data_IF_614608636173
#
_entry.id   IF_614608636173
#
_cell.length_a   1.000
_cell.length_b   1.000
_cell.length_c   1.000
_cell.angle_alpha   90.00
_cell.angle_beta   90.00
_cell.angle_gamma   90.00
#
_symmetry.space_group_name_H-M   'P 1'
#
loop_
_entity.id
_entity.type
_entity.pdbx_description
1 polymer ?
#
# COMPACT_ATOMS: atom_id res chain seq x y z
N UNK A 1 -53.79 21.82 13.70
CA UNK A 1 -53.30 20.44 13.12
C UNK A 1 -51.97 20.87 13.31
N UNK A 2 -50.91 19.52 13.97
CA UNK A 2 -49.55 19.49 13.71
C UNK A 2 -49.17 18.40 12.91
N UNK A 3 -48.34 18.82 12.21
CA UNK A 3 -46.94 17.93 11.63
C UNK A 3 -46.80 17.23 10.44
N UNK A 4 -45.69 16.91 9.63
CA UNK A 4 -44.15 17.53 10.15
C UNK A 4 -43.33 17.82 8.94
N UNK A 5 -42.25 18.61 9.08
CA UNK A 5 -41.29 18.59 8.08
C UNK A 5 -40.06 17.43 8.62
N UNK A 6 -40.38 16.26 7.66
CA UNK A 6 -39.53 15.11 8.14
C UNK A 6 -38.13 15.12 6.68
N UNK A 7 -37.18 15.50 7.47
CA UNK A 7 -35.97 15.38 7.12
C UNK A 7 -35.29 14.49 5.65
N UNK A 8 -34.60 14.78 4.92
CA UNK A 8 -33.73 13.85 3.58
C UNK A 8 -32.09 14.60 3.73
N UNK A 9 -31.62 14.23 4.84
CA UNK A 9 -29.94 14.11 4.82
C UNK A 9 -29.37 13.51 5.36
N UNK A 10 -29.08 12.32 5.49
CA UNK A 10 -27.85 11.49 5.37
C UNK A 10 -27.39 10.58 3.84
N UNK A 11 -26.39 10.80 3.27
CA UNK A 11 -25.40 9.93 2.60
C UNK A 11 -24.68 10.42 1.86
N UNK A 12 -23.93 11.52 2.48
CA UNK A 12 -22.47 11.81 1.66
C UNK A 12 -21.26 11.20 2.53
N UNK A 13 -21.45 10.53 3.69
CA UNK A 13 -19.67 10.01 4.11
C UNK A 13 -19.53 9.62 3.71
N UNK A 14 -19.82 8.35 3.05
CA UNK A 14 -19.07 6.88 2.45
C UNK A 14 -17.95 7.44 1.49
N UNK A 15 -17.53 8.27 0.95
CA UNK A 15 -16.65 8.46 -0.27
C UNK A 15 -15.55 8.89 0.37
N UNK A 16 -15.36 9.43 1.38
CA UNK A 16 -13.58 9.65 2.10
C UNK A 16 -13.05 8.54 2.97
N UNK A 17 -14.14 7.43 3.35
CA UNK A 17 -13.46 6.14 3.78
C UNK A 17 -13.18 5.02 2.92
N UNK A 18 -13.00 5.14 1.64
CA UNK A 18 -12.90 4.39 0.53
C UNK A 18 -11.45 4.76 -0.18
N UNK A 19 -11.37 6.34 -0.32
CA UNK A 19 -10.00 7.26 -0.63
C UNK A 19 -8.69 6.89 0.43
N UNK A 20 -9.06 6.89 1.48
CA UNK A 20 -8.46 6.25 2.95
C UNK A 20 -7.76 5.08 3.20
N UNK A 21 -8.84 4.21 2.71
CA UNK A 21 -8.66 2.42 2.71
C UNK A 21 -7.91 2.29 1.32
N UNK A 22 -7.54 2.91 0.27
CA UNK A 22 -6.50 2.71 -1.09
C UNK A 22 -5.53 3.40 -0.82
N UNK A 23 -5.37 4.57 0.37
CA UNK A 23 -4.19 4.69 0.41
C UNK A 23 -3.65 4.13 1.78
N UNK A 24 -4.36 3.99 2.67
CA UNK A 24 -3.81 2.49 3.39
C UNK A 24 -3.24 1.45 2.87
N UNK A 25 -4.07 1.02 1.59
CA UNK A 25 -3.32 -0.34 1.18
C UNK A 25 -2.20 -0.04 0.22
N UNK A 26 -2.48 1.17 -0.01
CA UNK A 26 -0.91 1.83 -1.43
C UNK A 26 0.59 1.50 -0.35
N UNK A 27 0.12 2.50 0.82
CA UNK A 27 1.20 2.10 1.83
C UNK A 27 1.68 1.24 2.87
N UNK A 28 0.48 0.01 3.22
CA UNK A 28 1.30 -1.12 3.64
C UNK A 28 1.83 -2.20 2.46
N UNK A 29 0.97 -1.93 1.02
CA UNK A 29 2.58 -2.46 0.03
C UNK A 29 3.45 -1.83 -0.14
N UNK A 30 3.69 -0.66 0.18
CA UNK A 30 5.11 -0.33 -0.48
C UNK A 30 6.30 -0.39 0.95
N UNK A 31 5.65 -1.05 2.03
CA UNK A 31 6.25 -1.47 3.43
C UNK A 31 6.36 -2.88 2.92
N UNK A 32 5.82 -4.14 2.38
CA UNK A 32 6.47 -5.06 1.81
C UNK A 32 7.56 -5.49 1.32
N UNK A 33 8.82 -6.07 2.31
CA UNK A 33 9.83 -6.67 1.88
C UNK A 33 9.58 -8.12 1.24
N UNK A 34 10.22 -8.15 -0.11
CA UNK A 34 9.86 -9.34 -0.62
C UNK A 34 11.62 -9.74 -0.63
N UNK A 35 12.30 -11.04 -0.41
CA UNK A 35 13.13 -11.33 -0.76
C UNK A 35 13.30 -12.93 -1.25
N UNK A 36 14.00 -13.95 -1.79
CA UNK A 36 14.37 -14.75 -1.89
C UNK A 36 15.63 -15.59 -0.55
N UNK A 37 15.89 -14.45 0.16
CA UNK A 37 16.51 -15.33 1.26
C UNK A 37 16.18 -15.05 2.51
N UNK A 38 15.86 -16.90 2.92
CA UNK A 38 15.39 -17.16 4.35
C UNK A 38 15.65 -15.95 5.59
N UNK A 39 16.86 -15.56 5.48
CA UNK A 39 17.28 -14.22 6.79
C UNK A 39 16.34 -13.60 6.74
N UNK A 40 15.99 -12.64 5.70
CA UNK A 40 14.90 -11.36 6.52
C UNK A 40 13.87 -12.22 7.20
N UNK A 41 13.26 -13.31 6.70
CA UNK A 41 12.15 -13.94 8.22
C UNK A 41 12.56 -14.00 9.74
N UNK A 42 14.17 -14.11 10.19
CA UNK A 42 14.69 -14.15 11.23
C UNK A 42 14.12 -13.55 11.98
N UNK A 43 13.81 -13.98 13.44
CA UNK A 43 12.89 -13.49 14.28
C UNK A 43 11.25 -13.23 13.54
N UNK A 44 10.51 -13.05 12.99
CA UNK A 44 9.51 -13.02 12.22
C UNK A 44 8.36 -14.00 12.67
N UNK A 45 7.28 -13.54 12.50
CA UNK A 45 6.23 -14.80 13.19
C UNK A 45 5.53 -14.85 11.44
N UNK A 46 5.64 -16.38 11.08
CA UNK A 46 5.21 -16.83 9.79
C UNK A 46 3.55 -16.76 10.01
N UNK A 47 3.01 -15.97 9.21
CA UNK A 47 1.13 -15.77 9.46
C UNK A 47 0.59 -16.17 8.08
N UNK A 48 0.97 -16.46 7.06
CA UNK A 48 0.18 -17.14 6.02
C UNK A 48 1.59 -17.92 4.71
N UNK A 49 0.60 -18.71 3.89
CA UNK A 49 1.26 -18.66 2.47
C UNK A 49 0.60 -18.27 1.03
N UNK A 50 0.93 -17.53 0.31
CA UNK A 50 0.24 -17.06 -0.70
C UNK A 50 0.84 -16.97 -2.13
N UNK A 51 0.35 -17.49 -3.21
CA UNK A 51 0.60 -17.06 -4.43
C UNK A 51 0.07 -16.55 -5.24
N UNK A 52 0.93 -15.76 -6.15
CA UNK A 52 0.45 -14.77 -7.48
C UNK A 52 1.43 -14.98 -8.48
N UNK A 53 0.77 -14.78 -9.95
CA UNK A 53 1.47 -14.72 -11.13
C UNK A 53 2.24 -13.06 -10.74
N UNK A 54 1.49 -11.71 -10.03
CA UNK A 54 1.71 -10.27 -10.30
C UNK A 54 2.50 -10.13 -9.05
N UNK A 55 3.27 -9.43 -8.83
CA UNK A 55 4.16 -8.67 -7.40
C UNK A 55 3.17 -7.93 -6.90
N UNK A 56 2.30 -7.26 -7.80
CA UNK A 56 1.38 -6.24 -7.62
C UNK A 56 0.12 -6.55 -6.47
N UNK A 57 -0.14 -8.15 -7.48
CA UNK A 57 -1.63 -8.35 -6.42
C UNK A 57 -0.62 -9.94 -5.37
N UNK A 58 0.44 -10.04 -5.48
CA UNK A 58 1.11 -10.90 -4.35
C UNK A 58 1.07 -10.02 -3.03
N UNK A 59 1.92 -8.83 -3.44
CA UNK A 59 1.79 -7.59 -2.42
C UNK A 59 0.36 -7.42 -1.81
N UNK A 60 -0.82 -7.35 -2.67
CA UNK A 60 -1.36 -7.19 -2.44
C UNK A 60 -2.39 -8.23 -0.94
N UNK A 61 -1.90 -9.11 -1.64
CA UNK A 61 -2.49 -10.68 -0.67
C UNK A 61 -1.56 -10.68 0.63
N UNK A 62 -0.56 -10.49 0.40
CA UNK A 62 0.81 -10.43 2.24
C UNK A 62 -0.14 -9.33 3.03
N UNK A 63 0.30 -8.07 2.36
CA UNK A 63 -0.87 -7.13 3.67
C UNK A 63 -2.28 -7.43 3.96
N UNK A 64 -2.83 -8.59 2.84
CA UNK A 64 -4.41 -8.72 3.66
C UNK A 64 -4.09 -10.22 4.81
N UNK A 65 -2.97 -10.80 4.11
CA UNK A 65 -2.97 -11.82 5.12
C UNK A 65 -2.14 -11.07 6.40
N UNK A 66 -1.96 -10.11 6.54
CA UNK A 66 -1.56 -9.27 8.01
C UNK A 66 0.12 -9.54 8.16
N UNK A 67 0.68 -9.39 6.85
CA UNK A 67 2.04 -9.64 6.70
C UNK A 67 2.90 -8.14 6.26
N UNK A 68 4.58 -8.12 6.51
CA UNK A 68 5.28 -7.32 6.16
C UNK A 68 6.58 -7.79 5.52
N UNK A 69 6.57 -8.76 5.51
CA UNK A 69 7.56 -9.63 4.80
C UNK A 69 7.27 -11.02 4.28
N UNK A 70 7.71 -11.06 2.93
CA UNK A 70 7.61 -12.20 2.22
C UNK A 70 8.87 -13.12 1.86
N UNK A 71 9.06 -14.35 2.07
CA UNK A 71 10.11 -15.17 1.47
C UNK A 71 9.30 -15.86 0.27
N UNK A 72 10.28 -15.66 -0.91
CA UNK A 72 9.55 -16.04 -2.17
C UNK A 72 10.35 -17.44 -3.00
N UNK A 73 9.86 -17.97 -3.44
CA UNK A 73 10.09 -19.15 -4.26
C UNK A 73 9.69 -18.60 -5.41
N UNK A 74 10.07 -19.56 -6.76
CA UNK A 74 9.63 -19.60 -8.26
C UNK A 74 9.71 -21.41 -8.29
N UNK A 75 8.65 -21.75 -9.07
CA UNK A 75 8.67 -22.94 -9.13
C UNK A 75 9.25 -23.58 -10.64
N UNK A 76 10.00 -24.77 -10.14
CA UNK A 76 11.15 -25.18 -11.41
C UNK A 76 9.99 -25.45 -12.53
N UNK A 77 9.04 -25.92 -12.75
CA UNK A 77 8.13 -26.31 -13.94
C UNK A 77 7.56 -24.79 -14.34
N UNK A 78 7.18 -24.16 -13.07
CA UNK A 78 6.14 -23.68 -13.33
C UNK A 78 6.47 -21.69 -12.60
N UNK A 79 7.39 -21.27 -13.56
CA UNK A 79 8.24 -19.79 -13.34
C UNK A 79 6.84 -19.01 -13.29
N UNK A 80 5.94 -19.17 -14.19
CA UNK A 80 4.76 -17.57 -13.83
C UNK A 80 4.14 -17.47 -12.58
N UNK A 81 4.16 -18.24 -12.11
CA UNK A 81 3.96 -17.92 -10.59
C UNK A 81 4.78 -17.95 -9.31
N UNK A 82 4.77 -17.27 -8.39
CA UNK A 82 5.60 -16.74 -7.51
C UNK A 82 4.64 -17.13 -6.24
N UNK A 83 5.83 -17.82 -5.80
CA UNK A 83 4.93 -18.50 -4.40
C UNK A 83 6.23 -17.69 -2.62
N UNK A 84 4.90 -17.34 -1.93
CA UNK A 84 5.57 -16.97 -1.12
C UNK A 84 4.71 -17.36 0.25
N UNK A 85 6.19 -17.70 1.38
CA UNK A 85 5.83 -17.40 2.75
C UNK A 85 5.66 -16.21 3.12
N UNK A 86 4.85 -15.99 4.19
CA UNK A 86 4.50 -14.67 4.38
C UNK A 86 4.79 -14.18 6.10
N UNK A 87 5.32 -13.28 6.74
CA UNK A 87 5.44 -13.55 7.77
C UNK A 87 5.27 -11.67 8.21
N UNK A 88 5.26 -11.62 9.94
CA UNK A 88 5.36 -10.21 10.47
C UNK A 88 6.28 -9.86 11.20
N UNK A 89 6.80 -8.97 10.70
CA UNK A 89 8.22 -8.59 11.69
C UNK A 89 7.55 -8.15 12.60
N UNK A 90 8.46 -7.91 14.08
CA UNK A 90 8.51 -6.64 14.58
C UNK A 90 9.05 -5.61 14.42
N UNK A 91 8.14 -4.51 13.68
CA UNK A 91 8.89 -3.04 13.06
C UNK A 91 9.90 -3.01 12.22
N UNK A 92 9.26 -2.81 11.12
CA UNK A 92 10.12 -1.55 10.57
C UNK A 92 9.36 -0.45 11.25
N UNK A 93 10.23 0.45 11.55
CA UNK A 93 9.62 2.05 12.33
C UNK A 93 8.89 2.60 11.57
N UNK A 94 7.47 2.77 12.02
CA UNK A 94 6.73 4.38 11.04
C UNK A 94 7.92 5.14 10.95
N UNK A 95 7.23 5.04 9.38
CA UNK A 95 7.84 6.72 8.69
C UNK A 95 7.82 7.92 9.55
N UNK A 96 8.06 8.80 9.76
CA UNK A 96 8.40 10.03 10.12
C UNK A 96 7.12 10.37 9.59
N UNK A 97 5.81 10.47 10.14
CA UNK A 97 4.87 11.31 9.75
C UNK A 97 4.64 12.97 9.73
N UNK A 98 5.90 13.38 10.47
CA UNK A 98 6.78 14.82 10.18
C UNK A 98 7.53 15.60 8.70
N UNK A 99 7.49 14.46 7.59
CA UNK A 99 8.54 15.12 7.08
C UNK A 99 7.65 16.13 6.62
N UNK A 100 8.35 17.85 6.71
CA UNK A 100 7.48 18.81 5.88
C UNK A 100 7.25 18.86 4.53
N UNK A 101 6.42 19.28 4.04
CA UNK A 101 6.10 19.52 2.66
C UNK A 101 7.37 20.01 2.22
N UNK A 102 8.31 19.73 0.70
CA UNK A 102 8.96 20.15 0.34
C UNK A 102 8.76 21.84 -0.01
N UNK A 103 9.43 22.81 0.38
CA UNK A 103 9.26 24.02 0.12
C UNK A 103 9.15 24.53 -1.50
N UNK A 104 8.18 25.36 -1.17
CA UNK A 104 7.63 26.01 -2.84
C UNK A 104 9.27 25.74 -3.66
N UNK A 105 8.74 25.28 -5.15
CA UNK A 105 9.94 25.43 -5.78
C UNK A 105 9.73 27.07 -6.61
N UNK A 106 11.01 27.38 -7.20
CA UNK A 106 11.46 28.96 -7.87
C UNK A 106 9.81 28.51 -9.08
N UNK A 107 9.52 30.29 -9.30
CA UNK A 107 8.80 29.85 -10.04
C UNK A 107 8.87 29.65 -11.52
N UNK A 108 8.03 28.68 -12.72
CA UNK A 108 8.66 28.22 -13.71
C UNK A 108 9.62 29.57 -14.66
N UNK A 109 10.41 29.48 -15.42
CA UNK A 109 11.10 30.30 -16.06
C UNK A 109 9.96 31.09 -17.53
N UNK A 110 9.90 32.40 -17.12
CA UNK A 110 8.61 32.92 -18.60
C UNK A 110 9.45 32.08 -19.75
N UNK A 111 8.08 32.22 -20.67
CA UNK A 111 7.70 31.94 -21.81
C UNK A 111 9.28 32.15 -22.74
N UNK A 112 10.03 31.69 -23.88
CA UNK A 112 10.40 32.45 -24.34
C UNK A 112 9.74 34.04 -25.28
N UNK A 113 10.25 34.73 -25.26
CA UNK A 113 9.78 36.17 -25.95
C UNK A 113 9.60 35.81 -27.46
N UNK A 114 8.77 36.37 -29.07
CA UNK A 114 8.85 36.11 -29.71
C UNK A 114 10.03 36.83 -30.24
N UNK A 115 10.85 35.36 -31.26
CA UNK A 115 11.21 35.64 -32.07
C UNK A 115 11.33 36.57 -33.30
N UNK A 116 11.73 37.54 -33.78
CA UNK A 116 11.35 38.69 -34.14
C UNK A 116 12.33 38.25 -35.91
#
# INVERSE_FOLDING_TARGET
MKRALGSVAVLVLASASIARADDAERVAMSRVRLSTDAAVAAGCARVAAVRDDSVKDLRKKIVRAGGDTAVISFGVADLDEIYAEVFRCAGLPPLPRDIPPPPPGPPPPPPPGPTR
#
